data_IF_935184224901
#
_entry.id   IF_935184224901
#
_cell.length_a   1.000
_cell.length_b   1.000
_cell.length_c   1.000
_cell.angle_alpha   90.00
_cell.angle_beta   90.00
_cell.angle_gamma   90.00
#
_symmetry.space_group_name_H-M   'P 1'
#
loop_
_entity.id
_entity.type
_entity.pdbx_description
1 polymer ?
#
# COMPACT_ATOMS: atom_id res chain seq x y z
N UNK A 1 39.21 21.08 1.90
CA UNK A 1 38.38 20.42 2.93
C UNK A 1 37.17 21.17 3.47
N UNK A 2 37.43 22.64 4.11
CA UNK A 2 35.91 22.98 4.63
C UNK A 2 34.93 23.17 3.82
N UNK A 3 34.92 23.21 2.37
CA UNK A 3 33.84 23.34 1.68
C UNK A 3 33.09 22.14 1.34
N UNK A 4 33.80 20.82 1.41
CA UNK A 4 33.63 19.56 1.09
C UNK A 4 32.30 19.07 2.27
N UNK A 5 32.70 19.49 3.23
CA UNK A 5 31.41 19.17 4.51
C UNK A 5 30.04 20.32 4.54
N UNK A 6 30.18 21.01 3.83
CA UNK A 6 28.95 21.61 3.84
C UNK A 6 27.75 21.06 2.47
N UNK A 7 28.67 20.74 1.85
CA UNK A 7 28.29 19.96 0.20
C UNK A 7 27.18 18.84 1.05
N UNK A 8 28.52 17.87 1.80
CA UNK A 8 27.51 16.37 2.73
C UNK A 8 26.37 16.83 3.67
N UNK A 9 26.41 17.84 4.01
CA UNK A 9 25.22 18.88 4.61
C UNK A 9 23.77 19.46 3.63
N UNK A 10 24.25 19.96 3.09
CA UNK A 10 23.15 20.17 1.84
C UNK A 10 22.73 19.11 1.89
N UNK A 11 23.62 18.06 1.08
CA UNK A 11 22.99 16.33 0.59
C UNK A 11 21.51 16.43 1.63
N UNK A 12 22.05 16.46 2.84
CA UNK A 12 21.12 15.85 4.05
C UNK A 12 19.75 16.85 4.52
N UNK A 13 19.33 17.52 3.92
CA UNK A 13 18.48 18.17 4.20
C UNK A 13 17.23 18.30 3.11
N UNK A 14 17.11 17.38 1.95
CA UNK A 14 16.16 17.55 1.58
C UNK A 14 15.45 16.25 1.95
N UNK A 15 14.89 16.48 3.34
CA UNK A 15 13.54 15.59 3.23
C UNK A 15 12.37 15.12 3.03
N UNK A 16 12.58 14.28 2.08
CA UNK A 16 11.50 14.08 1.09
C UNK A 16 10.14 13.70 2.09
N UNK A 17 9.51 14.27 1.41
CA UNK A 17 7.65 14.59 2.58
C UNK A 17 6.66 13.35 2.00
N UNK A 18 6.84 12.82 2.71
CA UNK A 18 6.02 11.31 2.40
C UNK A 18 4.91 11.76 1.52
N UNK A 19 4.43 11.07 0.42
CA UNK A 19 3.20 11.36 0.03
C UNK A 19 2.89 9.90 -0.40
N UNK A 20 1.02 10.46 0.12
CA UNK A 20 0.30 8.63 0.05
C UNK A 20 -0.68 8.99 -0.67
N UNK A 21 -0.97 8.30 -2.31
CA UNK A 21 -1.81 8.34 -3.12
C UNK A 21 -2.84 6.52 -2.80
N UNK A 22 -3.89 7.54 -3.35
CA UNK A 22 -5.49 6.46 -2.86
C UNK A 22 -5.94 6.18 -4.22
N UNK A 23 -6.19 4.99 -4.25
CA UNK A 23 -6.56 4.45 -5.85
C UNK A 23 -7.66 3.35 -5.68
N UNK A 24 -8.82 3.58 -6.22
CA UNK A 24 -10.07 2.95 -6.10
C UNK A 24 -9.79 1.55 -6.71
N UNK A 25 -10.13 0.35 -6.32
CA UNK A 25 -9.99 -0.68 -7.24
C UNK A 25 -10.78 -1.34 -8.39
N UNK A 26 -10.17 -0.91 -9.43
CA UNK A 26 -10.38 -0.98 -10.85
C UNK A 26 -10.78 0.27 -11.47
N UNK A 27 -9.91 1.46 -10.49
CA UNK A 27 -10.46 2.66 -10.99
C UNK A 27 -9.02 3.97 -10.22
N UNK A 28 -8.06 4.18 -10.89
CA UNK A 28 -7.94 3.34 -12.83
C UNK A 28 -7.29 2.08 -12.52
N UNK A 29 -7.30 1.60 -13.74
CA UNK A 29 -6.48 0.18 -13.92
C UNK A 29 -5.28 0.50 -13.59
N UNK A 30 -4.78 -0.66 -12.71
CA UNK A 30 -3.27 -0.78 -11.76
C UNK A 30 -2.39 0.18 -12.49
N UNK A 31 -2.40 -0.83 -14.26
CA UNK A 31 -1.48 -0.46 -15.34
C UNK A 31 -1.13 1.08 -15.32
N UNK A 32 -2.24 1.88 -15.00
CA UNK A 32 -2.50 3.19 -15.05
C UNK A 32 -1.90 4.04 -14.03
N UNK A 33 -1.98 3.30 -12.70
CA UNK A 33 -1.47 3.93 -11.70
C UNK A 33 -0.11 4.98 -11.69
N UNK A 34 0.35 6.32 -11.61
CA UNK A 34 1.35 6.98 -11.76
C UNK A 34 2.58 6.92 -10.44
N UNK A 35 2.83 5.55 -10.08
CA UNK A 35 3.18 5.09 -8.73
C UNK A 35 5.02 5.63 -8.34
N UNK A 36 5.07 6.29 -9.58
CA UNK A 36 6.39 7.29 -9.41
C UNK A 36 6.28 8.48 -8.67
N UNK A 37 4.89 9.05 -8.70
CA UNK A 37 4.70 10.26 -7.92
C UNK A 37 4.56 10.07 -6.28
N UNK A 38 4.55 9.35 -5.83
CA UNK A 38 4.15 8.99 -4.28
C UNK A 38 4.88 7.78 -3.68
N UNK A 39 5.24 8.25 -2.66
CA UNK A 39 6.06 7.08 -1.97
C UNK A 39 5.02 6.27 -1.10
N UNK A 40 3.82 6.33 -1.27
CA UNK A 40 3.14 5.12 -0.64
C UNK A 40 1.62 4.83 -1.62
N UNK A 41 1.57 3.60 -2.07
CA UNK A 41 0.21 3.93 -2.84
C UNK A 41 -0.38 2.62 -2.08
N UNK A 42 -1.75 3.36 -2.10
CA UNK A 42 -2.86 2.66 -1.51
C UNK A 42 -4.08 1.96 -2.13
N UNK A 43 -4.17 0.89 -2.18
CA UNK A 43 -5.44 0.24 -3.06
C UNK A 43 -6.64 0.24 -2.38
N UNK A 44 -7.61 0.70 -2.24
CA UNK A 44 -9.05 0.54 -1.55
C UNK A 44 -9.84 -0.14 -2.14
N UNK A 45 -10.19 -1.49 -0.78
CA UNK A 45 -11.37 -1.98 -1.64
C UNK A 45 -11.25 -3.38 -2.49
N UNK A 46 -10.27 -3.79 -2.40
CA UNK A 46 -9.63 -4.53 -3.53
C UNK A 46 -9.65 -5.83 -2.73
N UNK A 47 -9.87 -5.87 -1.36
CA UNK A 47 -9.93 -6.88 -0.68
C UNK A 47 -11.18 -6.96 0.83
N UNK A 48 -12.03 -8.19 1.01
CA UNK A 48 -12.84 -8.06 1.89
C UNK A 48 -12.42 -9.13 3.11
N UNK A 49 -13.44 -9.55 4.40
CA UNK A 49 -13.29 -9.95 5.45
C UNK A 49 -14.00 -11.27 4.89
N UNK A 50 -14.10 -12.21 5.34
CA UNK A 50 -14.80 -13.83 5.21
C UNK A 50 -15.31 -13.50 6.62
N UNK A 51 -16.43 -14.58 7.12
CA UNK A 51 -16.87 -14.79 8.22
C UNK A 51 -16.14 -15.69 9.25
N UNK A 52 -15.14 -16.20 8.72
CA UNK A 52 -14.51 -16.90 9.67
C UNK A 52 -12.86 -15.32 9.77
N UNK A 53 -13.07 -14.85 9.44
CA UNK A 53 -11.93 -13.59 9.19
C UNK A 53 -10.83 -13.64 8.14
N UNK A 54 -10.80 -14.28 7.74
CA UNK A 54 -9.70 -14.42 6.41
C UNK A 54 -9.91 -13.29 5.61
N UNK A 55 -8.65 -13.04 4.73
CA UNK A 55 -9.06 -11.62 3.67
C UNK A 55 -9.59 -12.59 2.04
N UNK A 56 -10.17 -12.36 1.62
CA UNK A 56 -10.75 -12.55 0.59
C UNK A 56 -10.22 -11.61 -0.70
N UNK A 57 -9.39 -11.74 -1.53
CA UNK A 57 -8.65 -10.83 -2.75
C UNK A 57 -10.19 -10.87 -4.14
N UNK A 58 -10.32 -9.88 -4.47
CA UNK A 58 -11.18 -9.56 -5.53
C UNK A 58 -10.84 -10.01 -7.06
N UNK A 59 -9.57 -9.77 -7.23
CA UNK A 59 -8.94 -10.41 -8.43
C UNK A 59 -7.12 -10.51 -8.30
N UNK A 60 -7.22 -12.00 -8.61
CA UNK A 60 -5.57 -12.25 -8.25
C UNK A 60 -4.90 -11.28 -9.11
N UNK A 61 -5.42 -11.47 -10.28
CA UNK A 61 -4.68 -10.93 -11.73
C UNK A 61 -4.40 -9.44 -11.66
N UNK A 62 -5.41 -8.29 -11.13
CA UNK A 62 -5.14 -7.06 -10.48
C UNK A 62 -3.77 -6.83 -9.45
N UNK A 63 -4.74 -7.55 -8.26
CA UNK A 63 -3.18 -7.81 -7.20
C UNK A 63 -1.33 -8.09 -7.74
N UNK A 64 -1.62 -9.21 -8.58
CA UNK A 64 -0.11 -9.07 -9.65
C UNK A 64 -0.06 -7.85 -9.96
N UNK A 65 -0.89 -7.28 -10.71
CA UNK A 65 0.07 -5.99 -11.43
C UNK A 65 0.19 -4.84 -10.52
N UNK A 66 -0.68 -4.84 -9.39
CA UNK A 66 -0.21 -3.94 -8.27
C UNK A 66 0.49 -4.03 -7.23
N UNK A 67 1.24 -5.89 -7.28
CA UNK A 67 2.37 -6.07 -7.11
C UNK A 67 3.60 -5.95 -7.99
N UNK A 68 3.33 -5.90 -9.00
CA UNK A 68 4.08 -5.39 -10.01
C UNK A 68 5.01 -3.85 -10.00
N UNK A 69 3.99 -2.87 -9.67
CA UNK A 69 4.56 -2.20 -9.36
C UNK A 69 5.83 -1.55 -8.13
N UNK A 70 6.16 -2.66 -7.73
CA UNK A 70 7.25 -2.84 -7.05
C UNK A 70 9.02 -3.37 -7.93
N UNK A 71 8.21 -3.57 -8.95
CA UNK A 71 9.60 -3.72 -10.34
C UNK A 71 9.88 -2.19 -10.84
N UNK A 72 9.46 -1.03 -10.69
CA UNK A 72 9.60 -0.13 -10.78
C UNK A 72 10.77 0.51 -10.34
N UNK A 73 12.04 1.50 -10.96
CA UNK A 73 13.53 1.42 -10.42
C UNK A 73 12.99 2.30 -9.32
N UNK A 74 12.44 3.61 -9.11
CA UNK A 74 12.19 3.73 -7.24
C UNK A 74 10.54 3.59 -7.12
N UNK A 75 10.82 1.99 -6.54
CA UNK A 75 9.42 1.73 -6.24
C UNK A 75 8.83 2.05 -4.85
N UNK A 76 6.58 2.69 -5.29
CA UNK A 76 6.46 2.84 -4.02
C UNK A 76 6.29 2.00 -2.94
N UNK A 77 5.99 2.26 -1.44
CA UNK A 77 5.11 1.18 -0.62
C UNK A 77 4.10 0.88 -0.95
N UNK A 78 3.71 -0.54 -1.56
CA UNK A 78 2.26 -0.49 -1.52
C UNK A 78 1.93 -0.88 -0.09
N UNK A 79 0.12 -0.48 0.01
CA UNK A 79 -0.46 -0.87 1.18
C UNK A 79 -1.98 -0.73 0.64
N UNK A 80 -2.74 -1.54 1.41
CA UNK A 80 -4.12 -2.20 1.12
C UNK A 80 -5.13 -1.21 2.02
N UNK A 81 -6.30 -0.72 1.65
CA UNK A 81 -7.05 -0.23 2.78
C UNK A 81 -8.33 -1.08 2.51
N UNK A 82 -8.54 -1.73 3.55
CA UNK A 82 -9.82 -2.32 4.14
C UNK A 82 -10.97 -1.45 4.07
N UNK A 83 -12.48 -1.50 3.67
CA UNK A 83 -12.93 -0.12 3.70
C UNK A 83 -14.01 -0.92 5.42
N UNK A 84 -14.56 0.42 5.56
CA UNK A 84 -15.02 0.48 7.01
C UNK A 84 -16.58 -0.29 6.85
N UNK A 85 -17.25 -0.20 5.75
CA UNK A 85 -18.97 -0.97 6.32
C UNK A 85 -18.52 -2.69 6.25
N UNK A 86 -17.61 -2.78 6.74
CA UNK A 86 -17.45 -4.31 6.89
C UNK A 86 -18.36 -5.00 8.45
N UNK A 87 -19.03 -5.32 8.65
CA UNK A 87 -20.09 -5.37 9.82
C UNK A 87 -19.27 -6.49 10.91
N UNK A 88 -18.26 -7.52 10.04
CA UNK A 88 -17.41 -7.95 10.36
C UNK A 88 -16.21 -7.99 11.34
N UNK A 89 -15.53 -6.79 10.63
CA UNK A 89 -14.38 -6.14 11.30
C UNK A 89 -15.14 -5.58 13.08
N UNK A 90 -16.21 -4.89 13.41
CA UNK A 90 -16.91 -5.36 15.05
C UNK A 90 -16.58 -6.13 15.36
N UNK A 91 -17.30 -7.52 14.27
CA UNK A 91 -17.06 -8.69 15.34
C UNK A 91 -16.15 -9.40 15.59
N UNK A 92 -15.08 -9.39 14.49
CA UNK A 92 -13.72 -9.51 14.65
C UNK A 92 -12.79 -9.07 16.30
N UNK A 93 -13.53 -7.46 15.72
CA UNK A 93 -12.32 -6.85 16.83
C UNK A 93 -12.88 -7.50 18.52
N UNK A 94 -14.39 -7.09 18.83
CA UNK A 94 -14.70 -7.43 19.80
C UNK A 94 -14.53 -9.03 20.53
N UNK A 95 -14.51 -9.98 19.28
CA UNK A 95 -13.58 -11.42 19.79
C UNK A 95 -12.75 -11.60 20.09
N UNK A 96 -11.38 -11.01 20.49
CA UNK A 96 -9.93 -11.46 20.31
C UNK A 96 -9.63 -11.92 19.53
N UNK A 97 -10.48 -12.17 18.38
CA UNK A 97 -9.48 -12.78 17.24
C UNK A 97 -8.38 -12.09 16.43
N UNK A 98 -7.48 -13.17 16.57
CA UNK A 98 -5.85 -12.29 15.91
C UNK A 98 -6.22 -11.55 15.03
N UNK A 99 -6.22 -10.16 14.76
CA UNK A 99 -6.45 -9.54 13.12
C UNK A 99 -5.34 -10.49 11.88
N UNK A 100 -6.21 -10.68 10.78
CA UNK A 100 -5.81 -11.66 10.11
C UNK A 100 -4.22 -10.72 9.48
N UNK A 101 -3.37 -11.56 9.80
CA UNK A 101 -1.78 -11.15 9.36
C UNK A 101 -2.30 -11.08 8.19
N UNK A 102 -1.68 -10.24 7.00
CA UNK A 102 -1.87 -10.12 5.14
C UNK A 102 -0.46 -10.88 4.80
N UNK A 103 -0.21 -12.38 4.79
CA UNK A 103 1.31 -12.58 4.27
C UNK A 103 0.76 -12.16 2.82
N UNK A 104 1.16 -11.26 2.20
CA UNK A 104 1.29 -11.27 0.86
C UNK A 104 2.34 -11.85 0.24
N UNK A 105 2.67 -13.87 -0.05
CA UNK A 105 3.27 -14.23 -0.33
C UNK A 105 3.60 -14.27 -1.63
N UNK A 106 4.14 -13.46 -2.36
CA UNK A 106 4.86 -13.36 -3.69
C UNK A 106 5.73 -13.78 -4.44
#
# INVERSE_FOLDING_TARGET
>A
MRNFLILILLQQCAAEMPLACYYKFGEPDVSKIPANLCNFVILIGSVSLTQDGSLLVKSRDEMTKFADLKKLANPPKLLICMLAENPRFSKMARANHPLPQVILNF
#
